data_IF_003908104074
#
_entry.id   IF_003908104074
#
_cell.length_a   1.000
_cell.length_b   1.000
_cell.length_c   1.000
_cell.angle_alpha   90.00
_cell.angle_beta   90.00
_cell.angle_gamma   90.00
#
_symmetry.space_group_name_H-M   'P 1'
#
loop_
_entity.id
_entity.type
_entity.pdbx_description
1 polymer ?
#
# COMPACT_ATOMS: atom_id res chain seq x y z
N UNK A 1 -9.73 0.51 21.02
CA UNK A 1 -8.95 0.40 20.19
C UNK A 1 -7.66 1.49 20.27
N UNK A 2 -6.31 0.52 20.70
CA UNK A 2 -4.92 1.22 21.22
C UNK A 2 -4.21 2.09 19.97
N UNK A 3 -5.39 3.26 19.27
CA UNK A 3 -4.24 4.47 18.73
C UNK A 3 -2.89 4.59 19.29
N UNK A 4 -2.12 4.01 18.68
CA UNK A 4 -0.78 4.47 19.72
C UNK A 4 -0.64 5.55 19.36
N UNK A 5 0.00 6.66 20.54
CA UNK A 5 0.59 7.58 20.30
C UNK A 5 1.99 7.98 19.33
N UNK A 6 2.29 7.18 18.81
CA UNK A 6 3.69 7.37 18.08
C UNK A 6 2.63 6.90 16.82
N UNK A 7 1.54 6.89 16.01
CA UNK A 7 1.13 6.86 14.59
C UNK A 7 1.30 7.84 13.96
N UNK A 8 2.04 8.03 13.01
CA UNK A 8 2.21 9.10 11.81
C UNK A 8 1.18 9.00 11.07
N UNK A 9 0.51 10.29 10.19
CA UNK A 9 -0.50 10.25 9.33
C UNK A 9 0.28 9.71 7.72
N UNK A 10 -1.00 9.56 7.21
CA UNK A 10 -0.63 8.66 5.98
C UNK A 10 0.28 9.74 5.00
N UNK A 11 0.20 11.10 4.97
CA UNK A 11 0.86 11.70 4.13
C UNK A 11 2.23 12.35 4.82
N UNK A 12 2.44 11.66 5.91
CA UNK A 12 4.03 11.99 6.06
C UNK A 12 4.67 10.87 6.03
N UNK A 13 4.04 9.59 5.49
CA UNK A 13 4.83 8.13 4.97
C UNK A 13 5.45 8.86 3.34
N UNK A 14 6.81 8.34 3.51
CA UNK A 14 7.27 8.45 2.17
C UNK A 14 7.41 7.16 1.55
N UNK A 15 6.35 7.52 0.57
CA UNK A 15 6.12 5.85 -0.80
C UNK A 15 6.85 6.33 -1.60
N UNK A 16 7.96 6.55 -1.56
CA UNK A 16 8.87 6.75 -2.77
C UNK A 16 9.92 5.56 -2.40
N UNK A 17 9.87 5.00 -1.12
CA UNK A 17 10.99 4.01 -0.93
C UNK A 17 10.14 2.76 -0.96
N UNK A 18 10.34 1.38 -0.94
CA UNK A 18 10.15 -0.05 -0.85
C UNK A 18 8.90 0.19 -0.02
N UNK A 19 7.60 0.31 -0.13
CA UNK A 19 6.96 -0.12 1.50
C UNK A 19 5.43 -1.33 1.17
N UNK A 20 5.59 -2.00 2.59
CA UNK A 20 4.53 -2.97 2.45
C UNK A 20 3.11 -2.38 3.58
N UNK A 21 2.20 -2.27 2.95
CA UNK A 21 1.01 -1.42 3.69
C UNK A 21 0.36 -3.04 4.11
N UNK A 22 -0.37 -2.79 5.26
CA UNK A 22 -0.59 -4.02 5.93
C UNK A 22 -1.97 -3.38 6.58
N UNK A 23 -3.19 -3.69 6.11
CA UNK A 23 -4.10 -3.67 7.13
C UNK A 23 -5.02 -4.29 7.59
N UNK A 24 -5.51 -4.19 8.90
CA UNK A 24 -6.35 -5.22 9.72
C UNK A 24 -8.18 -5.32 9.57
N UNK A 25 -8.32 -6.10 9.57
CA UNK A 25 -9.78 -6.65 9.80
C UNK A 25 -10.58 -6.10 10.42
N UNK A 26 -11.88 -5.13 10.28
CA UNK A 26 -12.81 -4.73 10.30
C UNK A 26 -12.96 -4.72 12.05
N UNK A 27 -12.81 -6.00 12.61
CA UNK A 27 -13.37 -6.65 14.08
C UNK A 27 -12.23 -6.46 14.92
N UNK A 28 -10.89 -6.65 14.37
CA UNK A 28 -9.94 -7.03 15.62
C UNK A 28 -8.24 -5.83 14.93
N UNK A 29 -8.51 -5.20 13.77
CA UNK A 29 -7.47 -4.63 13.42
C UNK A 29 -6.55 -5.51 12.68
N UNK A 30 -5.29 -5.26 12.90
CA UNK A 30 -4.44 -6.08 12.48
C UNK A 30 -3.19 -6.84 14.08
N UNK A 31 -3.27 -7.78 13.64
CA UNK A 31 -2.97 -8.77 14.58
C UNK A 31 -1.99 -8.60 15.22
N UNK A 32 -1.76 -8.95 16.28
CA UNK A 32 -0.38 -8.38 17.33
C UNK A 32 1.33 -9.06 16.78
N UNK A 33 0.94 -10.30 16.32
CA UNK A 33 2.20 -10.69 15.50
C UNK A 33 2.59 -9.61 13.93
N UNK A 34 1.57 -9.04 13.76
CA UNK A 34 1.57 -8.50 12.03
C UNK A 34 2.47 -7.04 12.98
N UNK A 35 1.34 -6.29 13.92
CA UNK A 35 1.90 -4.95 14.69
C UNK A 35 3.78 -5.35 15.18
N UNK A 36 3.93 -6.36 15.70
CA UNK A 36 5.40 -6.56 16.29
C UNK A 36 6.49 -6.29 15.20
N UNK A 37 6.01 -6.97 14.17
CA UNK A 37 6.79 -7.10 13.18
C UNK A 37 6.91 -5.70 12.02
N UNK A 38 5.68 -4.47 12.12
CA UNK A 38 5.62 -3.59 11.62
C UNK A 38 6.66 -2.23 11.94
N UNK A 39 7.51 -1.53 11.00
CA UNK A 39 8.11 -0.91 10.89
C UNK A 39 7.56 0.93 12.39
N UNK A 40 6.11 0.86 11.68
CA UNK A 40 5.32 1.64 12.55
C UNK A 40 3.88 1.29 12.18
N UNK A 41 3.14 2.47 12.51
CA UNK A 41 1.55 2.42 12.54
C UNK A 41 1.20 4.25 11.71
N UNK A 42 -0.14 3.96 10.97
CA UNK A 42 -0.35 5.13 10.31
C UNK A 42 -1.92 5.28 10.33
N UNK A 43 -2.65 6.52 10.27
CA UNK A 43 -3.80 7.18 10.16
C UNK A 43 -3.74 7.80 9.34
N UNK A 44 -5.02 7.71 8.76
CA UNK A 44 -5.71 8.72 7.77
C UNK A 44 -5.93 9.52 8.62
N UNK A 45 -5.63 11.24 8.35
CA UNK A 45 -6.67 12.00 9.00
C UNK A 45 -8.09 12.19 8.64
N UNK A 46 -8.89 12.07 9.78
CA UNK A 46 -10.17 11.97 9.21
C UNK A 46 -10.76 13.32 10.29
N UNK A 47 -12.10 14.23 9.58
CA UNK A 47 -12.46 14.73 10.64
C UNK A 47 -13.89 14.12 11.03
N UNK A 48 -14.61 14.73 11.59
CA UNK A 48 -15.62 14.44 12.61
C UNK A 48 -15.35 13.59 13.96
N UNK A 49 -16.97 12.78 13.75
CA UNK A 49 -17.22 11.94 14.57
C UNK A 49 -16.78 10.34 14.62
N UNK A 50 -16.45 10.28 12.66
CA UNK A 50 -16.37 8.89 12.21
C UNK A 50 -14.86 8.25 13.12
N UNK A 51 -14.62 6.93 13.59
CA UNK A 51 -13.69 5.93 14.35
C UNK A 51 -12.68 5.78 13.32
N UNK A 52 -13.36 5.17 11.76
CA UNK A 52 -12.45 4.47 11.12
C UNK A 52 -13.35 4.77 9.93
N UNK A 53 -12.61 4.20 8.51
CA UNK A 53 -13.08 4.07 7.60
C UNK A 53 -12.86 2.65 7.41
N UNK A 54 -14.02 2.61 6.25
CA UNK A 54 -13.97 0.98 5.60
C UNK A 54 -12.65 0.65 4.78
N UNK A 55 -12.31 -0.65 5.65
CA UNK A 55 -11.14 -1.21 5.23
C UNK A 55 -10.88 -1.00 3.75
N UNK A 56 -11.92 -1.14 2.56
CA UNK A 56 -11.21 -0.68 1.24
C UNK A 56 -11.33 0.54 0.91
N UNK A 57 -12.01 1.48 1.57
CA UNK A 57 -11.41 2.61 1.35
C UNK A 57 -10.50 3.29 2.01
N UNK A 58 -10.10 3.39 3.15
CA UNK A 58 -8.61 2.89 3.63
C UNK A 58 -7.43 2.69 2.99
N UNK A 59 -7.76 1.49 2.42
CA UNK A 59 -6.49 1.19 0.98
C UNK A 59 -6.52 1.96 -0.32
N UNK A 60 -7.76 2.37 -0.44
CA UNK A 60 -7.83 2.98 -1.97
C UNK A 60 -7.08 4.60 -1.48
N UNK A 61 -7.79 4.76 -0.32
CA UNK A 61 -6.88 6.36 -0.22
C UNK A 61 -5.33 6.16 -0.06
N UNK A 62 -4.59 5.26 0.73
CA UNK A 62 -3.54 5.08 1.17
C UNK A 62 -2.52 4.47 -0.33
N UNK A 63 -3.29 3.94 -1.24
CA UNK A 63 -2.88 3.57 -2.54
C UNK A 63 -2.54 5.06 -3.30
N UNK A 64 -3.61 5.42 -3.49
CA UNK A 64 -3.75 7.11 -4.60
C UNK A 64 -2.84 7.85 -3.84
N UNK A 65 -2.30 8.12 -2.45
CA UNK A 65 -1.39 8.76 -1.78
C UNK A 65 0.22 8.14 -2.27
N UNK A 66 0.05 6.85 -2.16
CA UNK A 66 1.51 5.94 -2.80
C UNK A 66 1.83 6.12 -4.30
N UNK A 67 0.61 6.46 -4.62
CA UNK A 67 0.62 6.63 -6.47
C UNK A 67 1.20 8.01 -6.33
N UNK A 68 0.37 8.96 -5.97
CA UNK A 68 0.87 10.67 -5.64
C UNK A 68 2.37 10.68 -5.89
N UNK A 69 2.84 10.71 -4.62
CA UNK A 69 4.18 10.60 -4.65
C UNK A 69 5.10 9.78 -5.38
N UNK A 70 4.73 8.52 -5.70
CA UNK A 70 5.45 7.73 -6.87
C UNK A 70 5.68 8.29 -8.35
N UNK A 71 4.46 9.17 -8.59
CA UNK A 71 4.34 9.81 -9.63
C UNK A 71 4.94 10.88 -9.94
N UNK A 72 4.81 11.64 -9.03
CA UNK A 72 5.89 13.08 -8.48
C UNK A 72 7.52 12.49 -8.91
N UNK A 73 8.01 11.78 -7.72
CA UNK A 73 9.09 11.11 -8.06
C UNK A 73 9.88 10.44 -9.33
N UNK A 74 8.73 10.53 -10.41
CA UNK A 74 9.13 10.13 -11.62
C UNK A 74 9.07 8.53 -11.74
N UNK A 75 8.70 7.48 -10.96
CA UNK A 75 8.91 6.09 -10.68
C UNK A 75 8.02 5.64 -11.90
N UNK A 76 7.00 6.20 -12.16
CA UNK A 76 6.35 4.99 -13.30
C UNK A 76 6.76 5.84 -14.65
N UNK A 77 7.95 6.38 -15.01
CA UNK A 77 8.38 6.99 -16.17
C UNK A 77 9.35 5.73 -16.33
N UNK A 78 9.56 5.03 -15.93
CA UNK A 78 10.74 4.11 -16.53
C UNK A 78 10.40 2.18 -15.50
N UNK A 79 10.32 1.46 -16.47
CA UNK A 79 9.80 0.08 -15.88
C UNK A 79 10.88 -0.31 -15.11
N UNK A 80 10.26 -0.73 -13.64
CA UNK A 80 11.20 -1.05 -12.90
C UNK A 80 11.46 -2.75 -12.94
N UNK A 81 10.81 -3.63 -13.64
CA UNK A 81 10.78 -4.64 -13.32
C UNK A 81 12.14 -5.21 -14.41
N UNK A 82 12.99 -6.47 -13.67
CA UNK A 82 13.46 -7.01 -14.57
C UNK A 82 12.89 -7.63 -16.19
N UNK A 83 13.68 -7.67 -17.21
CA UNK A 83 13.24 -8.06 -18.65
C UNK A 83 12.63 -9.65 -18.13
N UNK A 84 13.57 -10.47 -17.48
CA UNK A 84 13.01 -11.71 -17.60
C UNK A 84 11.46 -12.16 -16.67
N UNK A 85 11.35 -11.24 -15.56
CA UNK A 85 10.29 -11.32 -15.19
C UNK A 85 8.78 -10.52 -15.49
N UNK A 86 9.58 -9.70 -16.43
CA UNK A 86 8.05 -9.15 -17.47
C UNK A 86 7.47 -10.27 -17.92
N UNK A 87 8.57 -10.53 -18.94
CA UNK A 87 8.45 -12.09 -19.74
C UNK A 87 7.55 -12.89 -19.25
N UNK A 88 8.18 -13.10 -17.97
CA UNK A 88 7.50 -14.08 -17.22
C UNK A 88 6.24 -14.03 -16.96
N UNK A 89 5.26 -12.73 -16.52
CA UNK A 89 4.55 -12.58 -16.15
C UNK A 89 3.38 -12.14 -17.43
N UNK A 90 3.87 -11.73 -18.87
CA UNK A 90 3.21 -11.40 -19.54
C UNK A 90 2.77 -12.96 -20.00
N UNK A 91 3.66 -13.87 -20.31
CA UNK A 91 3.09 -15.43 -20.67
C UNK A 91 2.42 -15.77 -19.35
N UNK A 92 2.37 -15.76 -18.43
CA UNK A 92 0.94 -16.14 -17.29
C UNK A 92 0.03 -15.54 -16.94
N UNK A 93 0.03 -14.32 -17.89
CA UNK A 93 -1.32 -13.43 -17.67
C UNK A 93 -2.01 -13.54 -19.61
N UNK A 94 -0.89 -14.72 -20.29
CA UNK A 94 -1.62 -15.30 -21.61
C UNK A 94 -1.16 -13.88 -22.30
N UNK A 95 -0.64 -13.08 -22.59
CA UNK A 95 -0.59 -12.04 -23.71
C UNK A 95 0.61 -12.53 -24.62
N UNK A 96 1.46 -13.46 -24.53
CA UNK A 96 2.02 -14.53 -25.01
C UNK A 96 1.35 -15.70 -25.71
N UNK A 97 0.40 -15.64 -26.34
CA UNK A 97 -0.09 -16.90 -26.93
C UNK A 97 1.19 -17.46 -27.62
N UNK A 98 1.15 -18.96 -27.37
CA UNK A 98 2.21 -19.59 -28.05
C UNK A 98 1.48 -20.20 -29.27
N UNK A 99 1.21 -18.94 -30.61
CA UNK A 99 0.35 -19.64 -31.73
C UNK A 99 1.37 -20.47 -32.60
N UNK A 100 0.79 -21.71 -32.65
CA UNK A 100 1.93 -22.54 -33.72
C UNK A 100 2.95 -23.42 -33.04
#
# INVERSE_FOLDING_TARGET
THLSTDAVGLYEIDFTQPTALVFGNEHDGVSEEFRNMADGNFVIPQMGIIQSLNISVACAVSIYEAFRQKTVAGHYLRTSLPVEKQEAIKKDWGFLTTDL
#
